data_IF_351599368699
#
_entry.id   IF_351599368699
#
_cell.length_a   1.000
_cell.length_b   1.000
_cell.length_c   1.000
_cell.angle_alpha   90.00
_cell.angle_beta   90.00
_cell.angle_gamma   90.00
#
_symmetry.space_group_name_H-M   'P 1'
#
loop_
_entity.id
_entity.type
_entity.pdbx_description
1 polymer ?
#
# COMPACT_ATOMS: atom_id res chain seq x y z
N UNK A 1 7.30 20.97 16.84
CA UNK A 1 7.72 21.23 15.56
C UNK A 1 7.00 19.67 14.38
N UNK A 2 6.52 20.17 13.71
CA UNK A 2 5.67 19.26 12.63
C UNK A 2 6.60 19.19 11.26
N UNK A 3 7.21 17.94 10.92
CA UNK A 3 7.94 17.33 9.96
C UNK A 3 6.75 16.47 9.27
N UNK A 4 7.03 16.34 7.82
CA UNK A 4 6.63 15.34 7.59
C UNK A 4 7.81 14.04 6.63
N UNK A 5 7.33 13.12 6.83
CA UNK A 5 8.69 11.59 6.49
C UNK A 5 7.81 10.94 4.99
N UNK A 6 8.44 10.22 4.24
CA UNK A 6 7.93 9.97 3.18
C UNK A 6 8.41 8.44 4.34
N UNK A 7 6.86 7.65 3.76
CA UNK A 7 6.95 6.40 4.60
C UNK A 7 7.21 5.16 3.46
N UNK A 8 7.49 5.44 2.17
CA UNK A 8 8.29 4.54 1.86
C UNK A 8 8.59 5.18 0.49
N UNK A 9 9.87 4.81 -0.31
CA UNK A 9 10.22 5.75 -1.61
C UNK A 9 9.47 5.58 -2.76
N UNK A 10 9.62 6.98 -3.20
CA UNK A 10 8.88 7.42 -4.36
C UNK A 10 9.92 7.34 -5.29
N UNK A 11 9.80 6.42 -6.46
CA UNK A 11 10.81 6.60 -8.17
C UNK A 11 10.98 8.01 -8.85
N UNK A 12 11.92 8.29 -8.06
CA UNK A 12 13.19 9.57 -9.10
C UNK A 12 12.65 10.98 -8.10
N UNK A 13 12.55 10.38 -6.53
CA UNK A 13 12.42 10.99 -5.78
C UNK A 13 13.53 10.90 -4.88
N UNK A 14 14.99 11.47 -4.64
CA UNK A 14 15.54 11.20 -3.68
C UNK A 14 15.57 11.61 -2.16
N UNK A 15 14.44 11.29 -1.35
CA UNK A 15 14.05 11.49 -0.18
C UNK A 15 14.21 10.06 0.45
N UNK A 16 14.95 9.81 1.61
CA UNK A 16 14.74 8.93 2.60
C UNK A 16 13.27 8.74 2.81
N UNK A 17 13.43 7.20 3.01
CA UNK A 17 11.96 6.44 3.41
C UNK A 17 12.04 6.56 5.06
N UNK A 18 10.88 5.92 6.15
CA UNK A 18 11.05 5.51 7.09
C UNK A 18 12.24 4.12 7.20
N UNK A 19 12.07 3.65 6.27
CA UNK A 19 12.60 2.27 6.10
C UNK A 19 14.17 2.46 6.21
N UNK A 20 15.05 3.61 5.42
CA UNK A 20 15.92 3.99 4.99
C UNK A 20 16.49 4.76 6.08
N UNK A 21 15.96 5.13 6.96
CA UNK A 21 16.53 6.12 8.06
C UNK A 21 16.48 4.81 9.41
N UNK A 22 16.16 3.41 9.24
CA UNK A 22 16.37 2.03 10.18
C UNK A 22 14.57 1.92 10.75
N UNK A 23 13.84 2.67 10.58
CA UNK A 23 12.39 2.30 10.95
C UNK A 23 11.48 1.22 10.95
N UNK A 24 11.50 0.45 11.83
CA UNK A 24 11.08 -0.92 11.38
C UNK A 24 9.52 -1.23 12.52
N UNK A 25 8.67 -2.12 11.96
CA UNK A 25 7.69 -3.03 12.98
C UNK A 25 8.16 -3.50 13.96
N UNK A 26 7.03 -3.72 14.74
CA UNK A 26 7.38 -5.02 16.49
C UNK A 26 8.19 -6.05 15.84
N UNK A 27 7.71 -6.62 14.59
CA UNK A 27 8.12 -7.92 13.96
C UNK A 27 10.04 -7.89 13.63
N UNK A 28 10.31 -6.32 13.34
CA UNK A 28 11.74 -6.42 12.91
C UNK A 28 11.62 -5.89 11.55
N UNK A 29 10.38 -6.68 10.77
CA UNK A 29 10.65 -6.04 9.42
C UNK A 29 10.57 -4.55 9.35
N UNK A 30 10.76 -3.86 7.85
CA UNK A 30 11.13 -2.37 7.30
C UNK A 30 9.72 -2.02 7.34
N UNK A 31 9.61 -1.03 8.00
CA UNK A 31 8.30 -0.13 7.71
C UNK A 31 8.13 0.74 6.72
N UNK A 32 7.74 -0.26 5.53
CA UNK A 32 6.83 0.41 4.56
C UNK A 32 4.97 0.82 4.37
N UNK A 33 5.16 2.41 3.95
CA UNK A 33 3.80 2.27 3.85
C UNK A 33 3.51 3.20 2.85
N UNK A 34 3.09 2.77 1.50
CA UNK A 34 2.55 3.44 0.33
C UNK A 34 0.78 3.55 0.54
N UNK A 35 0.31 4.36 -0.26
CA UNK A 35 -1.45 4.75 -0.50
C UNK A 35 -1.71 4.00 -1.29
N UNK A 36 -2.45 2.83 -1.35
CA UNK A 36 -3.04 1.88 -2.31
C UNK A 36 -4.39 1.93 -2.18
N UNK A 37 -4.69 2.20 -3.22
CA UNK A 37 -6.04 2.35 -4.23
C UNK A 37 -6.01 0.47 -5.04
N UNK A 38 -7.39 0.40 -4.21
CA UNK A 38 -7.80 -1.24 -4.47
C UNK A 38 -9.57 -1.11 -4.50
N UNK A 39 -9.92 -2.03 -5.68
CA UNK A 39 -11.54 -2.46 -6.52
C UNK A 39 -12.13 -3.44 -5.20
N UNK A 40 -12.77 -3.18 -4.52
CA UNK A 40 -13.24 -3.62 -3.45
C UNK A 40 -15.08 -3.86 -4.19
N UNK A 41 -15.34 -5.14 -3.81
CA UNK A 41 -17.16 -5.98 -4.57
C UNK A 41 -17.58 -6.64 -3.18
N UNK A 42 -18.94 -6.77 -3.25
CA UNK A 42 -19.44 -7.36 -1.98
C UNK A 42 -19.41 -8.83 -2.09
N UNK A 43 -19.10 -9.13 -0.82
CA UNK A 43 -18.75 -10.77 -0.30
C UNK A 43 -18.93 -11.69 -1.38
N UNK A 44 -20.61 -11.46 -1.61
CA UNK A 44 -21.11 -12.97 -2.79
C UNK A 44 -21.29 -12.41 -4.08
N UNK A 45 -20.15 -11.82 -4.85
CA UNK A 45 -20.12 -11.11 -5.94
C UNK A 45 -20.02 -12.33 -6.82
N UNK A 46 -20.54 -12.46 -8.34
CA UNK A 46 -20.41 -13.78 -8.90
C UNK A 46 -19.06 -13.78 -9.58
N UNK A 47 -18.51 -14.69 -8.97
CA UNK A 47 -16.91 -15.02 -9.66
C UNK A 47 -16.73 -15.40 -11.35
N UNK A 48 -17.55 -15.22 -12.33
CA UNK A 48 -17.43 -14.67 -13.69
C UNK A 48 -17.18 -13.53 -13.67
N UNK A 49 -18.16 -12.82 -12.74
CA UNK A 49 -17.13 -11.04 -12.93
C UNK A 49 -16.26 -10.55 -12.67
N UNK A 50 -15.92 -11.36 -11.25
CA UNK A 50 -14.81 -11.25 -10.72
C UNK A 50 -13.72 -11.52 -11.47
N UNK A 51 -13.60 -12.68 -12.35
CA UNK A 51 -12.54 -13.22 -13.06
C UNK A 51 -12.71 -12.21 -14.42
N UNK A 52 -13.74 -11.31 -14.81
CA UNK A 52 -13.99 -11.16 -15.71
C UNK A 52 -13.10 -9.36 -15.47
N UNK A 53 -13.65 -9.16 -14.09
CA UNK A 53 -12.59 -7.81 -13.69
C UNK A 53 -11.33 -7.79 -13.69
N UNK A 54 -10.76 -8.91 -13.59
CA UNK A 54 -9.27 -9.40 -13.07
C UNK A 54 -8.62 -9.39 -14.41
N UNK A 55 -9.07 -10.01 -15.57
CA UNK A 55 -8.93 -10.01 -16.59
C UNK A 55 -8.55 -8.40 -17.41
N UNK A 56 -9.75 -7.97 -17.18
CA UNK A 56 -9.73 -6.49 -17.88
C UNK A 56 -8.71 -5.65 -17.44
N UNK A 57 -8.85 -5.59 -15.93
CA UNK A 57 -7.65 -4.97 -14.92
C UNK A 57 -6.29 -5.52 -15.26
N UNK A 58 -5.90 -6.71 -15.75
CA UNK A 58 -5.13 -6.99 -16.26
C UNK A 58 -4.20 -5.64 -17.11
N UNK A 59 -5.15 -6.04 -18.43
CA UNK A 59 -5.09 -5.79 -19.66
C UNK A 59 -4.69 -4.08 -19.48
N UNK A 60 -5.72 -3.51 -18.22
CA UNK A 60 -5.27 -2.04 -18.49
C UNK A 60 -3.94 -1.57 -17.33
N UNK A 61 -3.87 -2.55 -16.54
CA UNK A 61 -2.35 -2.39 -15.74
C UNK A 61 -1.40 -2.69 -17.01
N UNK A 62 -1.10 -3.10 -17.78
CA UNK A 62 0.05 -3.67 -18.75
C UNK A 62 -0.46 -2.58 -20.08
N UNK A 63 -0.90 -1.47 -20.24
CA UNK A 63 -0.87 -0.93 -20.90
C UNK A 63 -0.16 0.82 -20.80
N UNK A 64 0.52 0.95 -22.03
CA UNK A 64 1.93 1.55 -22.12
C UNK A 64 1.44 2.81 -21.62
N UNK A 65 0.27 3.57 -22.36
CA UNK A 65 -0.12 5.11 -22.12
C UNK A 65 -0.60 4.72 -20.37
N UNK A 66 -1.81 3.84 -19.57
CA UNK A 66 -1.86 4.44 -18.52
C UNK A 66 -0.96 4.38 -17.68
N UNK A 67 0.45 3.17 -17.27
CA UNK A 67 1.82 3.20 -16.87
C UNK A 67 2.04 4.56 -16.80
N UNK A 68 2.41 5.30 -18.39
CA UNK A 68 3.08 6.70 -18.26
C UNK A 68 2.04 7.73 -17.31
N UNK A 69 1.16 7.58 -17.46
CA UNK A 69 -0.27 9.03 -16.79
C UNK A 69 -0.04 8.69 -15.08
N UNK A 70 0.33 6.97 -14.91
CA UNK A 70 0.52 6.66 -13.27
C UNK A 70 1.79 7.45 -12.94
N UNK A 71 2.59 7.27 -13.64
CA UNK A 71 3.81 7.65 -13.74
C UNK A 71 3.86 9.29 -13.14
N UNK A 72 3.38 9.96 -14.11
CA UNK A 72 3.57 11.50 -14.20
C UNK A 72 2.90 12.07 -12.39
N UNK A 73 2.37 10.96 -11.84
CA UNK A 73 1.70 11.43 -10.65
C UNK A 73 2.03 10.73 -9.61
N UNK A 74 3.35 10.09 -9.32
CA UNK A 74 4.00 9.60 -8.90
C UNK A 74 3.63 8.12 -8.29
N UNK A 75 2.43 7.52 -8.97
CA UNK A 75 2.10 6.57 -8.70
C UNK A 75 2.46 4.87 -9.59
N UNK A 76 2.76 4.02 -8.47
CA UNK A 76 3.30 2.76 -9.14
C UNK A 76 2.21 1.95 -9.69
N UNK A 77 2.13 1.25 -10.84
CA UNK A 77 1.40 0.40 -11.34
C UNK A 77 1.59 -1.29 -10.95
N UNK A 78 1.16 -1.44 -10.32
CA UNK A 78 1.01 -3.05 -9.18
C UNK A 78 -0.41 -3.95 -9.77
N UNK A 79 -0.35 -4.58 -10.37
CA UNK A 79 -1.69 -5.24 -10.75
C UNK A 79 -1.62 -6.44 -9.81
N UNK A 80 -2.64 -6.45 -8.75
CA UNK A 80 -2.91 -7.64 -8.35
C UNK A 80 -4.60 -8.08 -8.79
N UNK A 81 -4.68 -9.34 -8.94
CA UNK A 81 -5.80 -10.44 -9.37
C UNK A 81 -6.96 -10.31 -7.48
N UNK A 82 -8.17 -10.35 -7.48
CA UNK A 82 -9.02 -9.85 -6.58
C UNK A 82 -8.37 -11.55 -5.27
N UNK A 83 -7.54 -12.19 -5.69
CA UNK A 83 -7.41 -13.57 -4.84
C UNK A 83 -6.09 -12.59 -3.99
N UNK A 84 -5.01 -11.94 -4.79
CA UNK A 84 -3.67 -11.75 -4.13
C UNK A 84 -4.19 -9.96 -3.60
N UNK A 85 -4.92 -9.64 -3.91
CA UNK A 85 -5.34 -8.15 -3.64
C UNK A 85 -5.67 -8.28 -1.83
N UNK A 86 -6.79 -9.41 -1.80
CA UNK A 86 -7.54 -10.00 -0.58
C UNK A 86 -5.97 -10.05 -0.01
N UNK A 87 -5.68 -10.91 -0.22
CA UNK A 87 -4.10 -11.39 0.76
C UNK A 87 -3.26 -10.24 1.32
N UNK A 88 -3.07 -9.25 0.45
CA UNK A 88 -2.37 -7.78 0.41
C UNK A 88 -3.11 -7.02 1.69
N UNK A 89 -4.72 -6.80 1.65
CA UNK A 89 -5.49 -6.06 2.40
C UNK A 89 -5.48 -6.85 3.64
N UNK A 90 -5.23 -8.60 3.69
CA UNK A 90 -4.98 -8.83 5.15
C UNK A 90 -3.78 -8.75 5.75
N UNK A 91 -2.95 -8.88 5.21
CA UNK A 91 -1.48 -8.98 5.09
C UNK A 91 -0.92 -7.24 5.82
N UNK A 92 -1.75 -6.34 4.99
CA UNK A 92 -1.57 -5.16 5.53
C UNK A 92 -1.93 -4.25 6.84
N UNK A 93 -3.75 -4.94 7.01
CA UNK A 93 -4.27 -5.28 8.11
C UNK A 93 -3.52 -5.25 9.12
N UNK A 94 -2.96 -6.81 9.14
CA UNK A 94 -2.43 -7.03 10.27
C UNK A 94 -0.87 -6.48 10.81
N UNK A 95 -0.32 -5.86 9.73
CA UNK A 95 1.09 -4.96 10.37
C UNK A 95 0.50 -3.96 10.51
N UNK A 96 -0.68 -3.00 10.79
CA UNK A 96 -0.79 -1.58 11.19
C UNK A 96 -1.38 -2.33 12.55
N UNK A 97 -2.24 -3.05 12.81
CA UNK A 97 -2.42 -3.94 13.91
C UNK A 97 -1.25 -3.92 14.97
N UNK A 98 -0.32 -4.71 14.25
CA UNK A 98 1.23 -4.54 14.94
C UNK A 98 0.98 -2.72 15.57
N UNK A 99 1.33 -2.49 14.40
CA UNK A 99 1.85 -0.78 14.59
C UNK A 99 1.06 -0.23 15.23
N UNK A 100 -0.19 -0.16 15.86
CA UNK A 100 -1.33 0.36 16.58
C UNK A 100 -1.04 0.15 17.98
N UNK A 101 -0.60 -1.41 18.20
CA UNK A 101 -0.55 -1.75 19.22
C UNK A 101 0.52 -1.47 20.16
N UNK A 102 1.57 -1.25 19.41
CA UNK A 102 2.94 -0.66 19.62
C UNK A 102 2.97 0.36 19.86
N UNK A 103 2.26 1.43 19.25
CA UNK A 103 2.07 2.70 19.69
C UNK A 103 1.82 2.97 21.21
N UNK A 104 2.96 3.68 21.89
CA UNK A 104 2.88 4.21 22.94
C UNK A 104 1.36 5.45 23.27
N UNK A 105 1.27 5.14 24.49
CA UNK A 105 -0.23 6.25 24.88
C UNK A 105 0.34 7.59 24.34
N UNK A 106 0.08 8.69 23.79
CA UNK A 106 0.26 10.23 23.34
C UNK A 106 0.02 10.95 25.11
N UNK A 107 -0.51 10.52 25.78
CA UNK A 107 -0.80 10.80 26.83
C UNK A 107 0.59 10.58 27.87
N UNK A 108 1.37 9.74 27.46
CA UNK A 108 2.63 9.02 28.27
C UNK A 108 3.96 9.86 27.51
N UNK A 109 3.61 10.36 26.22
CA UNK A 109 4.69 11.44 25.19
C UNK A 109 4.73 12.58 25.66
N UNK A 110 3.31 13.07 25.76
CA UNK A 110 3.12 14.82 26.31
C UNK A 110 3.78 14.99 27.73
N UNK A 111 4.24 15.98 28.13
CA UNK A 111 4.59 16.47 29.16
C UNK A 111 3.39 17.47 29.35
#
# INVERSE_FOLDING_TARGET
MKYVGLLDNVEGIDVPSYADQGITLADGSEFRFSKDFLIYLPKNFPAEMIKALDDAMKAVSEDPQFKADMAKMSYRGGYLNSAAAKEFIYKKRDSLQGLIDSAPSLDDLVM
#
